data_IF_474162879211
#
_entry.id   IF_474162879211
#
_cell.length_a   1.000
_cell.length_b   1.000
_cell.length_c   1.000
_cell.angle_alpha   90.00
_cell.angle_beta   90.00
_cell.angle_gamma   90.00
#
_symmetry.space_group_name_H-M   'P 1'
#
loop_
_entity.id
_entity.type
_entity.pdbx_description
1 polymer ?
#
# COMPACT_ATOMS: atom_id res chain seq x y z
N UNK A 1 2.09 -30.91 -10.95
CA UNK A 1 3.76 -30.37 -11.33
C UNK A 1 3.28 -29.00 -11.14
N UNK A 2 2.82 -28.47 -11.91
CA UNK A 2 2.73 -26.77 -12.60
C UNK A 2 2.79 -26.08 -11.07
N UNK A 3 1.92 -26.17 -9.73
CA UNK A 3 2.03 -25.56 -8.68
C UNK A 3 3.13 -25.26 -8.20
N UNK A 4 4.08 -26.96 -8.65
CA UNK A 4 5.50 -26.43 -7.55
C UNK A 4 6.47 -25.53 -8.01
N UNK A 5 6.43 -25.42 -9.66
CA UNK A 5 8.00 -25.00 -10.59
C UNK A 5 6.88 -23.28 -10.60
N UNK A 6 5.93 -22.81 -10.42
CA UNK A 6 5.49 -21.54 -10.26
C UNK A 6 6.03 -21.59 -8.88
N UNK A 7 5.59 -22.00 -7.88
CA UNK A 7 6.33 -21.74 -6.39
C UNK A 7 7.74 -21.82 -6.34
N UNK A 8 8.70 -22.69 -6.68
CA UNK A 8 9.75 -22.12 -6.32
C UNK A 8 10.37 -21.07 -7.77
N UNK A 9 9.93 -20.59 -8.52
CA UNK A 9 9.90 -19.51 -8.96
C UNK A 9 9.67 -18.32 -8.27
N UNK A 10 8.43 -18.59 -8.39
CA UNK A 10 8.45 -17.32 -6.68
C UNK A 10 9.11 -17.33 -5.33
N UNK A 11 9.69 -18.17 -4.93
CA UNK A 11 10.11 -18.73 -3.72
C UNK A 11 12.12 -18.55 -3.66
N UNK A 12 12.66 -17.92 -5.54
CA UNK A 12 13.79 -18.00 -5.24
C UNK A 12 13.96 -16.70 -4.99
N UNK A 13 15.65 -16.69 -4.46
CA UNK A 13 15.92 -15.52 -3.89
C UNK A 13 16.50 -14.32 -4.93
N UNK A 14 16.24 -14.23 -6.19
CA UNK A 14 16.31 -13.46 -7.41
C UNK A 14 15.34 -13.33 -8.30
N UNK A 15 14.64 -12.76 -8.02
CA UNK A 15 13.56 -12.64 -9.72
C UNK A 15 14.33 -11.80 -10.59
N UNK A 16 14.30 -12.19 -12.00
CA UNK A 16 14.34 -11.31 -12.78
C UNK A 16 13.75 -10.01 -12.90
N UNK A 17 14.48 -8.89 -13.69
CA UNK A 17 13.52 -7.95 -13.86
C UNK A 17 12.17 -7.80 -14.21
N UNK A 18 12.14 -8.63 -15.29
CA UNK A 18 10.19 -8.66 -15.99
C UNK A 18 8.98 -9.17 -15.31
N UNK A 19 9.84 -10.11 -14.45
CA UNK A 19 8.86 -11.03 -13.27
C UNK A 19 8.79 -10.13 -12.07
N UNK A 20 9.76 -9.23 -11.85
CA UNK A 20 9.77 -8.25 -10.76
C UNK A 20 8.33 -7.26 -10.91
N UNK A 21 8.88 -6.72 -12.53
CA UNK A 21 7.73 -5.27 -12.89
C UNK A 21 6.56 -6.13 -13.01
N UNK A 22 6.01 -7.75 -13.41
CA UNK A 22 4.94 -7.70 -13.19
C UNK A 22 4.53 -8.31 -12.05
N UNK A 23 4.92 -8.60 -11.18
CA UNK A 23 4.21 -8.63 -9.63
C UNK A 23 3.98 -7.63 -9.15
N UNK A 24 5.09 -6.58 -9.52
CA UNK A 24 4.50 -5.17 -8.54
C UNK A 24 3.43 -4.23 -9.23
N UNK A 25 3.62 -4.44 -10.95
CA UNK A 25 2.18 -3.84 -11.31
C UNK A 25 0.96 -4.85 -11.15
N UNK A 26 0.64 -5.72 -11.58
CA UNK A 26 -0.62 -6.50 -12.10
C UNK A 26 -1.48 -6.38 -10.45
N UNK A 27 -1.03 -6.63 -9.28
CA UNK A 27 -2.25 -6.53 -8.21
C UNK A 27 -2.29 -4.64 -8.49
N UNK A 28 -2.03 -3.94 -8.62
CA UNK A 28 -2.66 -2.63 -9.25
C UNK A 28 -3.51 -2.04 -10.16
N UNK A 29 -2.81 -3.22 -11.21
CA UNK A 29 -4.26 -3.08 -12.53
C UNK A 29 -5.52 -3.93 -11.79
N UNK A 30 -5.13 -5.16 -10.89
CA UNK A 30 -6.28 -5.91 -10.48
C UNK A 30 -7.34 -5.08 -9.67
N UNK A 31 -6.66 -4.28 -8.92
CA UNK A 31 -7.61 -3.39 -7.73
C UNK A 31 -8.32 -2.55 -8.83
N UNK A 32 -8.08 -1.87 -9.90
CA UNK A 32 -8.69 -0.46 -11.01
C UNK A 32 -9.27 -1.33 -11.09
N UNK A 33 -9.72 -2.80 -11.48
CA UNK A 33 -10.68 -3.61 -12.69
C UNK A 33 -11.43 -4.23 -11.41
N UNK A 34 -11.05 -4.62 -10.03
CA UNK A 34 -12.45 -4.88 -8.81
C UNK A 34 -13.00 -3.84 -8.66
N UNK A 35 -11.76 -2.20 -8.66
CA UNK A 35 -12.98 -1.27 -8.30
C UNK A 35 -13.94 -0.90 -9.57
N UNK A 36 -13.97 -1.26 -10.61
CA UNK A 36 -14.60 -0.88 -11.66
C UNK A 36 -15.90 -1.75 -11.74
N UNK A 37 -15.45 -2.77 -11.58
CA UNK A 37 -16.28 -4.26 -11.97
C UNK A 37 -17.10 -4.76 -10.80
N UNK A 38 -16.52 -4.04 -9.23
CA UNK A 38 -17.41 -4.72 -8.21
C UNK A 38 -17.81 -3.66 -7.18
N UNK A 39 -16.78 -2.78 -7.07
CA UNK A 39 -16.57 -1.49 -5.57
C UNK A 39 -17.51 -0.54 -6.06
N UNK A 40 -17.37 -0.04 -7.27
CA UNK A 40 -17.55 1.14 -7.43
C UNK A 40 -19.53 1.04 -7.75
N UNK A 41 -19.66 -0.33 -8.54
CA UNK A 41 -21.35 -0.67 -8.35
C UNK A 41 -21.95 -0.79 -7.28
N UNK A 42 -20.32 -1.53 -6.46
CA UNK A 42 -21.71 -2.10 -5.25
C UNK A 42 -22.15 -1.00 -4.17
N UNK A 43 -21.02 -0.10 -3.96
CA UNK A 43 -21.19 1.60 -3.07
C UNK A 43 -22.04 1.83 -3.79
N UNK A 44 -22.52 2.31 -5.09
CA UNK A 44 -23.22 2.89 -5.91
C UNK A 44 -24.87 2.63 -5.80
N UNK A 45 -25.02 1.22 -5.79
CA UNK A 45 -26.00 0.62 -5.23
C UNK A 45 -26.56 0.92 -3.98
N UNK A 46 -26.04 0.95 -3.02
CA UNK A 46 -26.35 0.86 -1.46
C UNK A 46 -25.64 2.58 -1.44
N UNK A 47 -25.79 3.31 -1.64
CA UNK A 47 -25.40 5.03 -1.17
C UNK A 47 -24.65 4.94 -0.30
N UNK A 48 -23.22 4.46 -0.31
CA UNK A 48 -21.91 4.60 0.06
C UNK A 48 -20.89 5.23 -0.31
N UNK A 49 -19.56 6.35 -0.13
CA UNK A 49 -18.86 6.89 -1.12
C UNK A 49 -18.41 5.83 -1.91
N UNK A 50 -17.63 6.17 -2.60
CA UNK A 50 -16.47 4.99 -3.54
C UNK A 50 -15.15 5.24 -2.50
N UNK A 51 -15.06 5.63 -1.58
CA UNK A 51 -14.14 5.59 -0.88
C UNK A 51 -13.85 4.09 -0.12
N UNK A 52 -15.57 3.26 0.51
CA UNK A 52 -15.70 2.11 0.56
C UNK A 52 -15.35 1.15 -0.58
N UNK A 53 -15.63 1.81 -1.81
CA UNK A 53 -15.74 0.75 -3.14
C UNK A 53 -14.16 0.49 -3.45
N UNK A 54 -13.31 1.69 -2.95
CA UNK A 54 -11.61 1.49 -3.25
C UNK A 54 -11.30 0.69 -1.98
N UNK A 55 -11.78 0.53 -0.97
CA UNK A 55 -11.20 -0.63 0.24
C UNK A 55 -11.61 -2.00 0.43
N UNK A 56 -13.14 -2.55 -0.37
CA UNK A 56 -13.31 -3.42 -0.95
C UNK A 56 -12.07 -4.25 -2.00
N UNK A 57 -11.74 -3.33 -3.22
CA UNK A 57 -11.05 -3.51 -3.92
C UNK A 57 -9.67 -4.14 -3.87
N UNK A 58 -9.21 -3.43 -2.86
CA UNK A 58 -7.96 -3.56 -2.14
C UNK A 58 -8.21 -5.04 -1.75
N UNK A 59 -8.83 -4.55 -0.69
CA UNK A 59 -9.25 -6.40 -0.06
C UNK A 59 -9.72 -7.46 -0.82
N UNK A 60 -10.20 -7.46 -2.27
CA UNK A 60 -10.38 -8.41 -2.72
C UNK A 60 -8.94 -9.22 -3.83
N UNK A 61 -8.04 -8.01 -3.63
CA UNK A 61 -6.97 -8.56 -4.20
C UNK A 61 -5.71 -8.61 -3.07
N UNK A 62 -5.44 -7.64 -1.99
CA UNK A 62 -4.07 -7.64 -1.29
C UNK A 62 -4.97 -8.85 -0.16
N UNK A 63 -6.23 -9.39 0.13
CA UNK A 63 -5.55 -10.70 1.05
C UNK A 63 -5.80 -11.84 0.45
N UNK A 64 -5.90 -12.36 -1.34
CA UNK A 64 -5.38 -12.85 -1.80
C UNK A 64 -4.06 -13.32 -2.26
N UNK A 65 -3.04 -11.95 -2.25
CA UNK A 65 -1.95 -11.93 -1.98
C UNK A 65 -0.93 -12.32 -0.82
N UNK A 66 -1.79 -11.65 0.34
CA UNK A 66 -1.52 -12.24 1.57
C UNK A 66 -1.24 -13.94 1.82
N UNK A 67 -2.51 -14.32 1.53
CA UNK A 67 -3.52 -15.90 1.43
C UNK A 67 -1.91 -16.47 0.46
N UNK A 68 -1.80 -15.99 -0.68
CA UNK A 68 -0.58 -16.59 -1.89
C UNK A 68 0.69 -16.64 -0.69
N UNK A 69 0.91 -15.61 0.25
CA UNK A 69 2.28 -15.67 0.59
C UNK A 69 2.42 -16.57 1.83
N UNK A 70 1.22 -16.94 2.52
CA UNK A 70 0.83 -18.23 3.00
C UNK A 70 1.10 -19.55 2.80
N UNK A 71 0.51 -19.36 1.76
CA UNK A 71 0.74 -21.00 0.95
C UNK A 71 2.00 -20.97 0.53
N UNK A 72 2.91 -19.85 -0.17
CA UNK A 72 4.42 -20.35 -0.51
C UNK A 72 4.88 -20.90 1.31
N UNK A 73 4.50 -20.67 1.89
CA UNK A 73 5.16 -20.42 3.05
C UNK A 73 4.55 -22.02 3.79
N UNK A 74 3.96 -22.64 3.29
CA UNK A 74 3.17 -24.03 3.28
C UNK A 74 3.81 -24.40 2.65
N UNK A 75 4.27 -24.37 1.64
CA UNK A 75 5.30 -25.32 0.50
C UNK A 75 5.98 -24.91 1.10
N UNK A 76 7.20 -24.16 1.38
CA UNK A 76 8.43 -24.22 2.02
C UNK A 76 8.62 -24.60 3.46
N UNK A 77 7.81 -24.94 4.22
CA UNK A 77 8.10 -25.16 5.54
C UNK A 77 7.42 -26.26 5.52
N UNK A 78 6.69 -27.04 5.04
CA UNK A 78 4.99 -27.68 5.31
C UNK A 78 4.18 -27.69 6.30
N UNK A 79 3.85 -25.76 6.71
CA UNK A 79 2.97 -25.04 7.54
C UNK A 79 2.99 -24.03 7.24
N UNK A 80 1.61 -23.24 7.32
CA UNK A 80 1.77 -22.03 7.09
C UNK A 80 2.12 -21.14 8.08
N UNK A 81 3.22 -20.66 7.30
CA UNK A 81 4.11 -19.31 7.83
C UNK A 81 4.70 -18.44 6.87
N UNK A 82 4.49 -17.01 7.41
CA UNK A 82 5.34 -16.36 6.37
C UNK A 82 6.78 -15.83 6.70
N UNK A 83 7.81 -16.91 7.60
CA UNK A 83 8.68 -17.18 7.73
C UNK A 83 9.16 -18.07 6.57
N UNK A 84 10.73 -17.69 6.29
CA UNK A 84 11.60 -18.50 5.10
C UNK A 84 10.70 -17.86 3.63
N UNK A 85 9.55 -17.05 3.59
CA UNK A 85 8.91 -16.35 2.23
C UNK A 85 9.29 -14.50 2.66
N UNK A 86 9.33 -14.28 3.77
CA UNK A 86 9.71 -13.20 4.00
C UNK A 86 11.46 -12.40 4.51
N UNK A 87 11.68 -11.57 4.04
CA UNK A 87 13.07 -11.54 4.60
C UNK A 87 13.31 -9.87 5.28
N UNK A 88 14.30 -9.47 5.74
CA UNK A 88 14.57 -8.67 6.33
C UNK A 88 13.63 -8.86 7.96
N UNK A 89 13.63 -9.55 8.63
CA UNK A 89 13.51 -10.47 9.80
C UNK A 89 14.41 -10.87 10.97
N UNK A 90 15.46 -11.00 10.18
CA UNK A 90 16.36 -11.94 11.03
C UNK A 90 17.59 -10.88 11.08
N UNK A 91 17.54 -9.53 11.48
CA UNK A 91 18.32 -8.46 12.29
C UNK A 91 17.53 -7.30 12.57
N UNK A 92 16.51 -8.35 13.84
CA UNK A 92 15.46 -6.79 13.89
C UNK A 92 16.39 -5.86 14.64
N UNK A 93 16.27 -4.25 14.62
CA UNK A 93 16.95 -3.42 15.22
C UNK A 93 16.16 -3.78 16.62
N UNK A 94 16.95 -2.94 17.44
CA UNK A 94 16.76 -2.59 19.04
C UNK A 94 15.25 -1.99 19.27
N UNK A 95 14.42 -1.86 19.76
CA UNK A 95 12.95 -1.49 19.73
C UNK A 95 13.24 -0.12 20.03
N UNK A 96 14.78 1.05 20.83
CA UNK A 96 14.77 2.42 20.63
C UNK A 96 14.64 2.17 19.64
N UNK A 97 16.35 1.95 19.29
CA UNK A 97 16.45 2.69 17.53
C UNK A 97 15.82 2.70 16.68
N UNK A 98 14.41 1.48 16.68
CA UNK A 98 13.44 1.22 15.59
C UNK A 98 12.58 2.51 15.98
N UNK A 99 12.71 2.98 17.04
CA UNK A 99 11.22 4.10 17.34
C UNK A 99 11.82 5.46 17.20
N UNK A 100 13.47 5.36 17.15
CA UNK A 100 13.98 6.58 17.12
C UNK A 100 14.00 6.72 15.36
N UNK A 101 14.26 5.94 14.86
CA UNK A 101 13.89 5.88 13.33
C UNK A 101 12.73 5.68 12.92
N UNK A 102 11.56 4.91 12.92
CA UNK A 102 10.52 5.47 12.99
C UNK A 102 9.65 6.91 12.70
N UNK A 103 9.97 7.68 14.11
CA UNK A 103 9.06 8.71 14.07
C UNK A 103 9.46 9.89 13.19
N UNK A 104 10.59 9.88 12.52
CA UNK A 104 10.62 11.14 11.96
C UNK A 104 10.88 10.48 10.24
N UNK A 105 10.59 9.01 9.94
CA UNK A 105 10.25 8.39 9.02
C UNK A 105 8.51 8.87 8.54
N UNK A 106 8.05 8.73 9.49
CA UNK A 106 6.18 9.06 9.68
C UNK A 106 6.30 10.56 9.77
N UNK A 107 7.20 11.22 10.08
CA UNK A 107 6.76 12.70 10.23
C UNK A 107 7.27 13.14 8.68
N UNK A 108 8.50 12.58 8.22
CA UNK A 108 8.67 12.94 7.12
C UNK A 108 7.69 12.48 5.99
N UNK A 109 7.19 11.28 5.93
CA UNK A 109 6.03 10.79 5.12
C UNK A 109 4.92 11.70 5.38
N UNK A 110 4.71 12.32 6.08
CA UNK A 110 3.13 12.68 6.94
C UNK A 110 3.45 14.25 5.88
N UNK A 111 4.41 15.20 6.66
CA UNK A 111 4.99 16.27 6.23
C UNK A 111 4.73 16.92 4.45
N UNK A 112 5.72 15.37 3.93
CA UNK A 112 6.05 15.69 2.17
C UNK A 112 4.72 15.69 1.55
N UNK A 113 3.59 14.44 2.10
CA UNK A 113 2.91 14.21 1.99
C UNK A 113 1.97 15.60 1.33
N UNK A 114 1.52 16.42 2.29
CA UNK A 114 1.28 17.71 2.64
C UNK A 114 1.74 18.74 1.10
N UNK A 115 3.40 18.71 2.17
CA UNK A 115 3.50 19.47 0.76
C UNK A 115 3.56 19.75 -0.31
N UNK A 116 3.82 18.02 -0.44
CA UNK A 116 3.51 18.27 -2.22
C UNK A 116 2.18 17.65 -3.15
N UNK A 117 1.08 18.44 -2.04
CA UNK A 117 0.04 18.27 -2.52
C UNK A 117 -0.40 19.35 -3.80
N UNK A 118 0.23 20.28 -4.40
CA UNK A 118 0.53 21.57 -4.92
C UNK A 118 1.24 20.86 -6.59
N UNK A 119 1.88 19.60 -6.05
CA UNK A 119 2.52 19.02 -8.00
C UNK A 119 1.55 17.77 -7.97
N UNK A 120 1.20 17.21 -6.97
CA UNK A 120 -0.44 16.75 -7.24
C UNK A 120 -1.41 16.79 -8.01
N UNK A 121 -1.63 18.25 -7.63
CA UNK A 121 -2.69 18.87 -8.54
C UNK A 121 -2.10 19.46 -9.69
N UNK A 122 -0.95 19.78 -10.16
CA UNK A 122 -0.23 19.98 -11.33
C UNK A 122 -0.29 18.93 -12.28
N UNK A 123 -0.13 17.46 -11.78
CA UNK A 123 -0.33 16.69 -12.75
C UNK A 123 -1.69 15.88 -12.89
N UNK A 124 -2.82 16.19 -11.94
CA UNK A 124 -4.05 15.84 -12.63
C UNK A 124 -4.45 15.87 -13.49
N UNK A 125 -4.19 17.07 -13.85
CA UNK A 125 -5.25 17.20 -15.19
C UNK A 125 -5.30 16.52 -16.54
N UNK A 126 -3.64 16.02 -16.48
CA UNK A 126 -3.34 14.74 -17.46
C UNK A 126 -4.18 13.23 -17.42
N UNK A 127 -4.70 13.23 -16.29
CA UNK A 127 -5.34 12.35 -16.22
C UNK A 127 -6.87 12.33 -16.50
N UNK A 128 -7.64 13.39 -16.86
CA UNK A 128 -8.85 13.37 -17.12
C UNK A 128 -9.85 12.41 -17.92
N UNK A 129 -9.05 11.52 -18.39
CA UNK A 129 -9.59 10.37 -19.54
C UNK A 129 -9.48 9.13 -18.78
N UNK A 130 -9.15 8.96 -17.19
CA UNK A 130 -9.45 8.19 -16.48
C UNK A 130 -11.24 8.01 -15.92
N UNK A 131 -11.84 6.95 -15.98
CA UNK A 131 -12.99 6.51 -15.44
C UNK A 131 -13.39 6.60 -13.94
N UNK A 132 -12.17 6.74 -13.42
CA UNK A 132 -12.48 7.42 -11.90
C UNK A 132 -11.32 7.95 -11.02
N UNK A 133 -11.25 9.05 -12.27
CA UNK A 133 -10.53 10.36 -11.81
C UNK A 133 -11.70 11.08 -10.88
N UNK A 134 -13.23 10.83 -11.03
CA UNK A 134 -13.99 11.56 -10.18
C UNK A 134 -14.55 10.91 -8.97
N UNK A 135 -13.53 9.68 -9.03
CA UNK A 135 -13.81 8.77 -7.60
C UNK A 135 -12.80 8.66 -6.80
N UNK A 136 -11.82 8.64 -7.48
CA UNK A 136 -10.40 9.10 -6.75
C UNK A 136 -10.21 10.10 -6.43
N UNK A 137 -11.23 11.36 -6.62
CA UNK A 137 -11.69 12.63 -6.74
C UNK A 137 -10.81 13.75 -5.69
N UNK A 138 -10.64 13.36 -4.31
CA UNK A 138 -10.04 14.18 -3.98
C UNK A 138 -9.35 14.02 -2.65
N UNK A 139 -7.78 14.16 -2.89
CA UNK A 139 -6.85 14.02 -1.58
C UNK A 139 -7.45 14.73 -0.45
N UNK A 140 -7.85 13.89 0.35
CA UNK A 140 -8.38 14.56 1.81
C UNK A 140 -9.81 13.80 1.59
N UNK A 141 -10.08 14.42 2.75
CA UNK A 141 -11.76 13.94 3.05
C UNK A 141 -12.65 14.01 2.40
N UNK A 142 -12.61 14.74 1.31
CA UNK A 142 -14.06 15.42 0.58
C UNK A 142 -14.57 14.72 -0.32
N UNK A 143 -14.11 13.53 -0.74
CA UNK A 143 -14.65 12.78 -1.34
C UNK A 143 -15.83 12.08 -0.24
N UNK A 144 -15.90 12.32 0.73
CA UNK A 144 -17.29 12.10 1.38
C UNK A 144 -18.04 13.09 1.28
N UNK A 145 -17.69 14.63 0.80
CA UNK A 145 -18.66 15.66 0.51
C UNK A 145 -20.35 14.83 0.25
N UNK A 146 -21.17 15.70 0.71
CA UNK A 146 -22.86 15.43 -0.09
C UNK A 146 -23.49 14.17 0.35
N UNK A 147 -22.77 13.00 1.12
CA UNK A 147 -23.30 12.20 1.87
C UNK A 147 -23.94 12.32 3.21
N UNK A 148 -24.60 11.41 4.17
CA UNK A 148 -24.76 11.81 5.65
C UNK A 148 -23.88 11.65 6.71
N UNK A 149 -23.81 12.60 7.67
CA UNK A 149 -22.92 12.68 8.38
C UNK A 149 -22.77 11.28 8.94
N UNK A 150 -23.99 10.20 9.35
CA UNK A 150 -23.98 8.83 9.61
C UNK A 150 -23.44 8.19 8.45
N UNK A 151 -23.32 7.95 7.10
CA UNK A 151 -23.13 7.02 5.98
C UNK A 151 -21.37 7.47 5.85
N UNK A 152 -20.98 8.79 5.90
CA UNK A 152 -19.74 9.04 6.09
C UNK A 152 -18.51 8.66 7.39
N UNK A 153 -19.26 8.64 8.47
CA UNK A 153 -18.69 7.98 9.94
C UNK A 153 -18.59 6.62 9.42
N UNK A 154 -19.77 5.88 9.34
CA UNK A 154 -19.90 4.37 9.28
C UNK A 154 -18.82 3.74 8.17
N UNK A 155 -18.60 4.54 7.22
CA UNK A 155 -17.09 4.68 6.07
C UNK A 155 -15.85 4.78 7.04
N UNK A 156 -15.41 5.66 7.37
CA UNK A 156 -14.56 5.92 8.22
C UNK A 156 -14.21 4.55 9.33
N UNK A 157 -15.57 4.62 10.10
CA UNK A 157 -14.90 3.36 11.14
C UNK A 157 -14.49 2.21 10.14
N UNK A 158 -15.33 1.97 9.72
CA UNK A 158 -14.97 0.39 8.36
C UNK A 158 -13.99 0.42 7.75
N UNK A 159 -13.13 1.86 7.43
CA UNK A 159 -12.13 2.03 6.36
C UNK A 159 -10.98 2.09 7.48
N UNK A 160 -10.93 2.50 8.49
CA UNK A 160 -10.06 2.70 9.60
C UNK A 160 -8.87 1.49 9.45
N UNK A 161 -9.51 0.22 10.15
CA UNK A 161 -8.69 -1.00 10.13
C UNK A 161 -8.34 -1.45 9.26
N UNK A 162 -8.94 -1.17 8.12
CA UNK A 162 -8.66 -1.86 6.44
C UNK A 162 -7.23 -1.00 6.14
N UNK A 163 -7.97 0.25 5.49
CA UNK A 163 -7.23 1.22 4.99
C UNK A 163 -5.79 1.79 5.48
N UNK A 164 -5.83 2.03 6.90
CA UNK A 164 -5.23 2.50 8.01
C UNK A 164 -3.95 1.62 8.31
N UNK A 165 -4.63 0.19 8.77
CA UNK A 165 -3.45 -0.83 8.98
C UNK A 165 -3.40 -2.34 8.35
N UNK A 166 -4.29 -2.51 8.04
CA UNK A 166 -4.67 -4.02 7.38
C UNK A 166 -3.65 -4.46 5.93
N UNK A 167 -5.03 -3.34 4.76
CA UNK A 167 -4.11 -3.39 3.72
C UNK A 167 -2.54 -2.59 3.66
N UNK A 168 -2.17 -1.58 4.24
CA UNK A 168 -0.83 -0.79 3.94
C UNK A 168 0.37 -2.06 4.56
N UNK A 169 -0.57 -2.71 5.56
CA UNK A 169 0.45 -3.79 6.38
C UNK A 169 0.94 -4.92 5.08
N UNK A 170 -0.20 -5.41 4.58
CA UNK A 170 -0.55 -6.25 3.36
C UNK A 170 0.75 -5.89 2.35
N UNK A 171 0.62 -4.67 1.82
CA UNK A 171 1.55 -3.92 1.28
C UNK A 171 2.86 -4.12 1.22
N UNK A 172 3.29 -3.46 2.52
CA UNK A 172 4.87 -4.07 3.18
C UNK A 172 5.03 -5.19 3.51
N UNK A 173 4.69 -6.86 3.66
CA UNK A 173 5.00 -7.71 3.86
C UNK A 173 5.24 -8.21 2.24
N UNK A 174 4.30 -7.74 1.06
CA UNK A 174 4.51 -8.14 -0.21
C UNK A 174 5.43 -7.30 -0.92
N UNK A 175 5.31 -6.01 -0.54
CA UNK A 175 6.20 -5.24 -1.15
C UNK A 175 7.93 -5.51 -1.10
N UNK A 176 7.75 -4.80 0.45
CA UNK A 176 9.35 -5.20 1.22
C UNK A 176 9.67 -6.20 1.59
N UNK A 177 8.66 -6.87 2.34
CA UNK A 177 9.22 -7.99 3.01
C UNK A 177 9.21 -8.85 1.54
N UNK A 178 8.51 -9.28 0.49
CA UNK A 178 8.53 -10.31 -0.45
C UNK A 178 9.75 -10.14 -1.48
N UNK A 179 9.32 -8.94 -2.48
CA UNK A 179 10.05 -8.62 -3.93
C UNK A 179 10.98 -7.66 -3.29
N UNK A 180 11.05 -6.63 -2.90
CA UNK A 180 12.02 -5.44 -2.61
C UNK A 180 13.61 -6.67 -2.69
N UNK A 181 13.89 -8.04 -1.11
CA UNK A 181 14.87 -8.27 -1.34
C UNK A 181 14.99 -9.25 -2.39
N UNK A 182 14.39 -9.76 -3.71
CA UNK A 182 14.42 -10.79 -4.70
C UNK A 182 15.48 -9.65 -5.77
N UNK A 183 14.69 -8.48 -5.50
CA UNK A 183 15.85 -7.58 -6.40
C UNK A 183 16.90 -7.02 -5.82
N UNK A 184 17.65 -7.29 -4.65
CA UNK A 184 18.55 -6.78 -4.10
C UNK A 184 20.08 -6.86 -4.42
N UNK A 185 19.84 -7.76 -5.16
CA UNK A 185 21.05 -7.72 -6.50
C UNK A 185 21.64 -6.38 -7.19
N UNK A 186 20.19 -5.80 -7.30
CA UNK A 186 20.94 -4.54 -7.85
C UNK A 186 21.72 -3.45 -7.03
N UNK A 187 21.57 -3.80 -5.97
CA UNK A 187 22.19 -3.09 -4.59
C UNK A 187 21.38 -1.52 -4.48
N UNK A 188 21.98 -0.44 -4.15
CA UNK A 188 21.42 0.56 -4.00
C UNK A 188 20.13 0.99 -4.71
N UNK A 189 20.14 0.53 -6.45
CA UNK A 189 18.95 0.84 -7.36
C UNK A 189 17.68 0.23 -6.19
N UNK A 190 18.06 -1.18 -6.12
CA UNK A 190 16.91 -1.86 -5.66
C UNK A 190 15.96 -1.34 -4.47
N UNK A 191 16.09 -0.41 -3.95
CA UNK A 191 15.16 0.18 -2.89
C UNK A 191 14.23 1.44 -3.99
N UNK A 192 15.20 2.17 -4.79
CA UNK A 192 14.39 2.97 -5.71
C UNK A 192 13.80 2.56 -6.86
N UNK A 193 14.47 1.33 -7.81
CA UNK A 193 13.64 0.76 -8.23
C UNK A 193 12.12 0.09 -7.99
N UNK A 194 12.22 -0.46 -6.20
CA UNK A 194 10.62 -0.99 -6.03
C UNK A 194 9.88 -0.09 -5.37
N UNK A 195 10.97 1.85 -5.20
CA UNK A 195 9.77 2.70 -4.78
C UNK A 195 9.21 3.23 -5.50
N UNK A 196 9.85 2.90 -7.18
CA UNK A 196 9.26 3.33 -8.49
C UNK A 196 8.07 2.82 -8.55
N UNK A 197 8.22 1.29 -8.88
CA UNK A 197 7.29 0.35 -9.14
C UNK A 197 5.70 0.38 -8.31
N UNK A 198 6.30 0.41 -6.85
CA UNK A 198 5.50 0.64 -5.95
C UNK A 198 4.55 2.16 -5.98
N UNK A 199 5.14 3.17 -6.55
CA UNK A 199 4.28 4.65 -6.27
C UNK A 199 3.37 4.09 -7.94
N UNK A 200 4.03 3.85 -8.68
CA UNK A 200 3.26 2.86 -10.29
C UNK A 200 2.51 1.99 -10.30
N UNK A 201 2.40 1.06 -9.13
CA UNK A 201 1.32 0.10 -8.48
C UNK A 201 -0.39 0.76 -8.29
N UNK A 202 0.04 2.24 -7.67
CA UNK A 202 -1.52 2.60 -7.61
C UNK A 202 -1.77 3.62 -8.84
N UNK A 203 -2.28 2.28 -9.77
CA UNK A 203 -2.86 3.19 -11.06
C UNK A 203 -4.09 3.98 -10.66
N UNK A 204 -5.00 3.62 -9.26
CA UNK A 204 -5.69 4.24 -9.30
C UNK A 204 -5.72 6.22 -8.98
N UNK A 205 -4.16 6.48 -8.28
CA UNK A 205 -3.66 7.39 -8.04
C UNK A 205 -2.52 7.72 -8.89
N UNK A 206 -2.38 8.00 -10.43
CA UNK A 206 -0.87 8.15 -10.88
C UNK A 206 -0.33 9.47 -11.28
N UNK A 207 -1.03 10.60 -10.83
CA UNK A 207 -0.62 12.30 -10.61
C UNK A 207 -0.13 12.27 -9.39
N UNK A 208 -0.51 10.97 -8.44
CA UNK A 208 0.47 11.03 -7.06
C UNK A 208 2.21 10.80 -6.69
N UNK A 209 2.25 10.02 -8.53
CA UNK A 209 3.46 9.32 -8.32
C UNK A 209 4.43 9.92 -8.08
N UNK A 210 4.87 10.81 -8.17
CA UNK A 210 5.72 11.49 -8.26
C UNK A 210 6.16 11.87 -6.74
N UNK A 211 5.01 12.37 -5.99
CA UNK A 211 4.85 12.45 -4.03
C UNK A 211 5.14 11.10 -3.29
N UNK A 212 4.90 10.67 -3.99
CA UNK A 212 4.56 8.86 -3.10
C UNK A 212 6.16 8.29 -3.67
N UNK A 213 6.87 8.29 -4.53
CA UNK A 213 8.57 8.10 -4.47
C UNK A 213 8.77 8.96 -3.41
N UNK A 214 8.80 10.14 -3.14
CA UNK A 214 9.81 11.07 -2.64
C UNK A 214 9.37 10.61 -1.11
N UNK A 215 8.01 10.86 -1.01
CA UNK A 215 7.25 10.72 0.27
C UNK A 215 7.79 9.73 1.15
N UNK A 216 7.87 8.12 0.27
CA UNK A 216 8.33 7.02 0.92
C UNK A 216 9.44 6.37 0.62
N UNK A 217 10.33 6.87 -0.21
CA UNK A 217 11.53 6.39 -0.42
C UNK A 217 12.52 5.87 0.43
N UNK A 218 12.47 6.86 1.67
CA UNK A 218 13.26 6.94 2.60
C UNK A 218 12.84 5.87 3.88
N UNK A 219 11.55 5.44 4.40
CA UNK A 219 11.70 4.30 4.71
C UNK A 219 11.73 2.99 4.06
N UNK A 220 11.82 2.62 2.63
CA UNK A 220 12.26 1.96 1.85
C UNK A 220 13.55 1.49 1.60
N UNK A 221 14.10 2.67 1.78
CA UNK A 221 15.89 2.56 1.87
C UNK A 221 16.25 2.15 3.09
N UNK A 222 15.38 2.60 4.19
CA UNK A 222 15.79 2.00 5.81
C UNK A 222 15.89 0.42 5.60
N UNK A 223 14.42 0.63 5.59
CA UNK A 223 13.93 -1.25 5.47
C UNK A 223 15.17 -2.21 4.57
N UNK A 224 15.43 -1.51 3.33
CA UNK A 224 17.03 -2.30 2.58
C UNK A 224 18.60 -2.49 3.44
N UNK A 225 18.20 -1.17 4.06
CA UNK A 225 19.65 -0.79 4.18
C UNK A 225 20.07 -1.43 5.57
N UNK A 226 19.20 -1.26 6.45
CA UNK A 226 19.29 -2.00 8.09
C UNK A 226 18.41 -4.21 7.66
N UNK A 227 18.25 -4.08 6.79
CA UNK A 227 17.40 -5.57 6.50
C UNK A 227 16.43 -5.63 7.68
N UNK A 228 15.58 -4.33 7.86
CA UNK A 228 14.59 -4.65 9.11
C UNK A 228 12.84 -4.18 8.32
N UNK A 229 12.21 -4.47 8.24
CA UNK A 229 10.88 -4.16 7.39
C UNK A 229 9.97 -3.43 8.64
N UNK A 230 10.12 -3.72 9.75
CA UNK A 230 9.62 -2.86 10.63
C UNK A 230 9.71 -1.26 10.34
N UNK A 231 10.64 -0.95 10.35
CA UNK A 231 11.08 0.88 9.28
C UNK A 231 10.53 0.94 8.76
N UNK A 232 9.97 0.34 7.77
CA UNK A 232 8.71 -0.04 6.25
C UNK A 232 7.90 0.20 6.44
N UNK A 233 7.42 -0.86 7.67
CA UNK A 233 5.82 -0.74 8.28
C UNK A 233 5.63 0.26 9.37
N UNK A 234 6.57 0.26 10.28
CA UNK A 234 5.85 1.77 11.05
C UNK A 234 6.13 3.16 10.57
N UNK A 235 6.77 3.32 9.34
CA UNK A 235 6.51 4.47 8.62
C UNK A 235 5.04 4.47 7.80
N UNK A 236 5.23 3.64 6.80
CA UNK A 236 3.07 3.44 5.59
C UNK A 236 2.36 3.23 7.27
N UNK A 237 2.32 2.29 7.82
CA UNK A 237 1.50 1.75 8.60
C UNK A 237 1.08 3.07 9.48
N UNK A 238 2.22 3.42 10.32
CA UNK A 238 1.78 4.39 11.38
C UNK A 238 1.63 5.64 10.77
N UNK A 239 2.14 6.20 9.53
CA UNK A 239 1.52 7.57 9.04
C UNK A 239 -0.27 6.78 8.52
N UNK A 240 -0.50 6.05 8.07
CA UNK A 240 -2.14 5.65 7.17
C UNK A 240 -2.72 5.70 8.45
N UNK A 241 -2.12 5.03 9.77
CA UNK A 241 -3.20 5.01 10.80
C UNK A 241 -3.58 5.79 11.65
N UNK A 242 -2.34 7.27 11.59
CA UNK A 242 -2.48 8.23 12.10
C UNK A 242 -3.39 9.04 11.43
N UNK A 243 -3.32 9.14 10.20
CA UNK A 243 -3.99 9.88 9.16
C UNK A 243 -5.45 9.31 9.38
N UNK A 244 -6.23 8.06 9.13
CA UNK A 244 -6.66 7.77 9.14
C UNK A 244 -7.71 7.81 10.43
N UNK A 245 -6.96 7.68 11.63
CA UNK A 245 -7.58 7.86 13.24
C UNK A 245 -8.22 9.09 12.82
N UNK A 246 -7.32 10.44 12.68
CA UNK A 246 -7.55 11.66 12.91
C UNK A 246 -8.36 11.89 11.84
N UNK A 247 -8.69 11.50 10.62
CA UNK A 247 -10.05 12.19 9.77
C UNK A 247 -11.08 10.94 10.64
N UNK A 248 -11.16 10.22 10.66
CA UNK A 248 -12.07 9.60 11.29
C UNK A 248 -12.63 10.04 12.95
N UNK A 249 -11.74 10.47 13.66
CA UNK A 249 -12.03 11.78 14.64
C UNK A 249 -13.22 13.13 14.09
N UNK A 250 -12.03 13.72 13.44
CA UNK A 250 -12.60 14.90 13.04
C UNK A 250 -13.88 15.02 12.41
N UNK A 251 -14.33 13.72 11.83
CA UNK A 251 -15.80 13.18 10.86
C UNK A 251 -16.73 13.24 12.26
N UNK A 252 -16.41 12.37 13.22
CA UNK A 252 -17.10 12.02 14.48
C UNK A 252 -16.90 13.09 15.06
N UNK A 253 -16.27 14.07 15.77
CA UNK A 253 -16.55 15.35 16.32
C UNK A 253 -17.46 16.37 15.49
N UNK A 254 -17.63 15.98 14.19
CA UNK A 254 -17.93 17.17 13.55
C UNK A 254 -17.39 18.24 13.24
N UNK A 255 -15.80 18.21 13.10
CA UNK A 255 -14.81 19.51 12.89
C UNK A 255 -14.67 19.24 11.88
N UNK A 256 -14.92 18.91 10.91
CA UNK A 256 -15.52 18.71 9.46
C UNK A 256 -16.92 18.09 8.70
#
# INVERSE_FOLDING_TARGET
MVPVALAERLLSDRHSLPLSVLLHLVPGAAIVAAYLLIGRPFTEAIGYPGFLGWAIALCLILIPILAGLLWLGRIRNGHVSLRGVLHYLDRPLPRGRLVAMVIPLIVWMMALSFALAPVNAYFKPFFTWLPYVDAAERGGITYLDGYPHSITLITMVICLPLTGIALPLIEELYFRGFLLPRIAHLGRSAPVVNTFLFSLYHFWTPWVLLSRVIFTLPGYWCAWRYNDIRLSIGMHVGATSILATLGTLAIALNLM
#
